data_IF_248615477527
#
_entry.id   IF_248615477527
#
_cell.length_a   1.000
_cell.length_b   1.000
_cell.length_c   1.000
_cell.angle_alpha   90.00
_cell.angle_beta   90.00
_cell.angle_gamma   90.00
#
_symmetry.space_group_name_H-M   'P 1'
#
loop_
_entity.id
_entity.type
_entity.pdbx_description
1 polymer ?
#
# COMPACT_ATOMS: atom_id res chain seq x y z
N UNK A 1 -17.68 18.71 49.57
CA UNK A 1 -18.00 19.55 49.13
C UNK A 1 -16.99 20.05 47.67
N UNK A 2 -17.64 20.14 46.79
CA UNK A 2 -17.18 20.29 45.30
C UNK A 2 -17.18 21.68 44.95
N UNK A 3 -15.72 22.05 45.00
CA UNK A 3 -15.08 23.38 44.48
C UNK A 3 -16.13 24.30 43.05
N UNK A 4 -16.70 25.38 43.42
CA UNK A 4 -17.23 25.84 41.77
C UNK A 4 -16.44 25.77 40.23
N UNK A 5 -15.20 25.74 40.62
CA UNK A 5 -14.19 25.60 39.75
C UNK A 5 -13.87 24.88 39.28
N UNK A 6 -14.64 23.75 39.34
CA UNK A 6 -14.18 22.48 38.85
C UNK A 6 -16.02 22.14 38.36
N UNK A 7 -16.35 22.11 38.67
CA UNK A 7 -18.07 22.14 37.87
C UNK A 7 -17.70 23.47 36.49
N UNK A 8 -17.46 24.25 36.82
CA UNK A 8 -17.25 25.55 35.53
C UNK A 8 -16.29 24.78 34.43
N UNK A 9 -15.42 24.25 34.63
CA UNK A 9 -14.10 23.46 34.03
C UNK A 9 -14.80 22.30 33.52
N UNK A 10 -16.16 21.63 34.48
CA UNK A 10 -16.18 20.08 33.35
C UNK A 10 -17.69 20.94 32.81
N UNK A 11 -18.09 21.69 33.02
CA UNK A 11 -19.59 21.90 31.57
C UNK A 11 -18.56 22.88 30.57
N UNK A 12 -17.96 23.71 30.43
CA UNK A 12 -17.04 23.95 29.29
C UNK A 12 -16.45 22.49 27.93
N UNK A 13 -15.94 21.78 29.12
CA UNK A 13 -15.36 20.56 27.95
C UNK A 13 -16.64 19.71 27.57
N UNK A 14 -18.00 19.61 27.95
CA UNK A 14 -19.31 18.55 27.58
C UNK A 14 -19.51 19.74 26.74
N UNK A 15 -19.60 20.63 26.48
CA UNK A 15 -20.23 21.50 25.37
C UNK A 15 -19.67 21.78 24.05
N UNK A 16 -18.31 21.25 24.56
CA UNK A 16 -17.18 21.63 22.89
C UNK A 16 -17.45 20.08 22.19
N UNK A 17 -17.94 19.13 22.41
CA UNK A 17 -17.73 17.66 22.18
C UNK A 17 -19.37 17.63 21.54
N UNK A 18 -20.52 17.97 22.02
CA UNK A 18 -21.59 17.75 21.73
C UNK A 18 -22.32 18.14 20.28
N UNK A 19 -21.60 19.41 19.99
CA UNK A 19 -22.17 20.48 18.98
C UNK A 19 -21.62 20.38 17.71
N UNK A 20 -19.66 19.63 17.46
CA UNK A 20 -19.70 19.59 16.67
C UNK A 20 -19.94 18.07 15.40
N UNK A 21 -20.55 17.12 15.73
CA UNK A 21 -21.66 16.08 15.07
C UNK A 21 -22.48 16.58 14.65
N UNK A 22 -23.24 17.71 14.85
CA UNK A 22 -24.64 18.08 14.61
C UNK A 22 -24.70 19.31 13.26
N UNK A 23 -23.44 19.69 13.41
CA UNK A 23 -22.93 20.94 12.32
C UNK A 23 -22.05 20.75 10.65
N UNK A 24 -21.83 19.54 11.02
CA UNK A 24 -20.98 18.62 9.69
C UNK A 24 -19.66 19.30 9.33
N UNK A 25 -19.23 20.41 10.54
CA UNK A 25 -17.82 20.69 10.70
C UNK A 25 -16.70 19.96 11.11
N UNK A 26 -16.81 18.54 11.54
CA UNK A 26 -15.96 17.65 11.34
C UNK A 26 -15.40 17.85 10.15
N UNK A 27 -14.21 18.00 9.24
CA UNK A 27 -13.76 18.13 8.19
C UNK A 27 -13.94 16.08 8.22
N UNK A 28 -14.59 16.34 7.22
CA UNK A 28 -14.15 14.94 6.32
C UNK A 28 -13.17 14.49 5.60
N UNK A 29 -11.93 15.16 6.68
CA UNK A 29 -10.66 14.25 6.15
C UNK A 29 -10.72 12.97 5.63
N UNK A 30 -10.64 12.59 4.03
CA UNK A 30 -11.13 11.92 3.77
C UNK A 30 -10.90 10.43 4.11
N UNK A 31 -11.33 9.42 4.90
CA UNK A 31 -10.67 8.34 5.53
C UNK A 31 -9.58 7.70 4.27
N UNK A 32 -9.46 7.84 3.51
CA UNK A 32 -7.96 7.58 2.91
C UNK A 32 -6.96 7.60 3.82
N UNK A 33 -7.58 6.61 4.59
CA UNK A 33 -6.13 5.93 6.14
C UNK A 33 -4.86 5.83 5.31
N UNK A 34 -3.81 6.68 4.86
CA UNK A 34 -2.70 6.76 4.39
C UNK A 34 -2.14 5.59 4.90
N UNK A 35 -1.40 4.32 4.54
CA UNK A 35 -1.14 3.12 4.50
C UNK A 35 -0.01 3.48 5.55
N UNK A 36 0.46 4.29 5.72
CA UNK A 36 1.83 4.35 6.24
C UNK A 36 2.30 3.28 7.08
N UNK A 37 1.63 2.51 8.03
CA UNK A 37 2.36 1.38 8.46
C UNK A 37 2.90 0.24 7.25
N UNK A 38 2.19 0.07 6.24
CA UNK A 38 2.50 -0.49 5.15
C UNK A 38 3.79 -0.15 4.19
N UNK A 39 4.00 1.44 4.12
CA UNK A 39 4.86 1.54 3.73
C UNK A 39 6.40 1.88 4.87
N UNK A 40 5.95 1.89 5.84
CA UNK A 40 7.26 1.81 6.81
C UNK A 40 7.71 1.23 7.93
N UNK A 41 7.35 -0.56 6.85
CA UNK A 41 7.81 -1.81 7.11
C UNK A 41 8.68 -1.89 6.48
N UNK A 42 10.45 -2.66 6.89
CA UNK A 42 11.00 -2.63 6.29
C UNK A 42 11.23 -4.23 5.79
N UNK A 43 10.42 -5.18 5.98
CA UNK A 43 10.43 -6.86 5.78
C UNK A 43 8.59 -6.72 4.69
N UNK A 44 8.58 -7.91 3.79
CA UNK A 44 8.05 -8.05 2.81
C UNK A 44 6.62 -8.61 3.25
N UNK A 45 6.19 -9.56 4.49
CA UNK A 45 5.64 -10.05 4.92
C UNK A 45 5.16 -8.92 6.21
N UNK A 46 5.61 -8.35 7.06
CA UNK A 46 5.07 -7.19 7.83
C UNK A 46 4.09 -6.26 6.60
N UNK A 47 4.44 -5.75 5.11
CA UNK A 47 4.09 -5.16 4.02
C UNK A 47 2.72 -5.51 3.72
N UNK A 48 2.41 -7.40 3.68
CA UNK A 48 1.01 -7.78 3.11
C UNK A 48 0.35 -8.10 4.63
N UNK A 49 0.95 -8.19 5.75
CA UNK A 49 0.35 -8.28 7.13
C UNK A 49 -0.76 -6.58 7.12
N UNK A 50 0.36 -5.82 7.19
CA UNK A 50 -0.12 -4.67 7.40
C UNK A 50 -1.10 -4.05 5.97
N UNK A 51 -1.01 -4.46 4.93
CA UNK A 51 -2.09 -4.32 3.64
C UNK A 51 -3.58 -5.19 3.91
N UNK A 52 -3.21 -6.02 4.23
CA UNK A 52 -4.46 -7.20 4.01
C UNK A 52 -4.40 -7.79 5.39
N UNK A 53 -3.67 -7.64 6.22
CA UNK A 53 -4.38 -8.11 7.90
C UNK A 53 -4.37 -9.69 7.87
N UNK A 54 -3.19 -10.21 7.40
CA UNK A 54 -2.64 -11.52 7.65
C UNK A 54 -3.27 -12.70 7.07
N UNK A 55 -3.65 -12.53 5.50
CA UNK A 55 -4.37 -12.70 4.98
C UNK A 55 -3.25 -14.24 4.20
N UNK A 56 -3.69 -15.28 4.63
CA UNK A 56 -2.82 -16.72 3.58
C UNK A 56 -2.39 -16.14 1.98
N UNK A 57 -1.43 -15.47 1.77
CA UNK A 57 -0.80 -15.08 0.58
C UNK A 57 -1.02 -16.56 0.01
N UNK A 58 -1.31 -17.08 -1.57
CA UNK A 58 -1.48 -18.26 -2.00
C UNK A 58 -0.72 -17.81 -3.26
N UNK A 59 0.42 -18.76 -3.78
CA UNK A 59 0.72 -18.49 -4.92
C UNK A 59 0.49 -18.54 -6.07
N UNK A 60 0.20 -17.61 -7.21
CA UNK A 60 -0.23 -18.22 -8.35
C UNK A 60 0.53 -17.35 -9.77
N UNK A 61 0.66 -18.31 -10.87
CA UNK A 61 0.58 -17.98 -11.98
C UNK A 61 0.28 -17.29 -12.86
N UNK A 62 -1.28 -17.29 -12.38
CA UNK A 62 -2.32 -15.98 -13.17
C UNK A 62 -1.16 -14.66 -13.30
N UNK A 63 -0.08 -14.23 -12.72
CA UNK A 63 0.30 -12.66 -12.92
C UNK A 63 1.74 -12.89 -13.50
N UNK A 64 1.73 -11.53 -14.38
CA UNK A 64 3.05 -11.50 -14.96
C UNK A 64 3.40 -10.54 -14.93
N UNK A 65 4.85 -10.24 -15.43
CA UNK A 65 5.58 -9.65 -14.86
C UNK A 65 6.08 -8.87 -16.42
N UNK A 66 6.23 -7.73 -17.25
CA UNK A 66 6.69 -7.29 -17.91
C UNK A 66 8.00 -6.31 -16.94
N UNK A 67 9.20 -6.28 -17.23
CA UNK A 67 10.26 -5.75 -16.47
C UNK A 67 11.39 -5.76 -17.88
N UNK A 68 12.58 -4.52 -17.55
CA UNK A 68 13.68 -5.43 -18.30
C UNK A 68 14.68 -6.04 -17.35
N UNK A 69 15.71 -6.57 -17.96
CA UNK A 69 16.09 -7.99 -17.31
C UNK A 69 17.42 -6.74 -16.53
N UNK A 70 17.89 -5.74 -17.32
CA UNK A 70 18.56 -4.79 -16.52
C UNK A 70 18.30 -3.40 -16.97
N UNK A 71 18.39 -2.87 -15.52
CA UNK A 71 18.14 -1.44 -15.54
C UNK A 71 18.88 -0.76 -15.39
N UNK A 72 19.68 -0.20 -16.37
CA UNK A 72 20.36 0.93 -16.44
C UNK A 72 20.61 1.91 -15.57
N UNK A 73 19.57 2.64 -15.08
CA UNK A 73 18.89 3.95 -14.26
C UNK A 73 17.74 3.35 -13.56
N UNK A 74 18.28 3.09 -12.14
CA UNK A 74 17.09 3.04 -11.00
C UNK A 74 16.25 3.64 -10.62
N UNK A 75 16.72 5.21 -11.24
CA UNK A 75 15.77 5.98 -10.83
C UNK A 75 14.16 5.88 -11.77
N UNK A 76 13.99 5.15 -12.42
CA UNK A 76 12.82 5.32 -13.59
C UNK A 76 12.95 3.83 -14.00
N UNK A 77 12.68 2.63 -13.49
CA UNK A 77 12.21 1.36 -13.56
C UNK A 77 10.97 1.11 -14.46
N UNK A 78 10.44 0.96 -16.17
CA UNK A 78 9.36 0.26 -15.78
C UNK A 78 8.61 -0.80 -16.01
N UNK A 79 7.86 -1.06 -15.13
CA UNK A 79 7.18 -2.33 -15.25
C UNK A 79 5.73 -2.18 -15.19
N UNK A 80 5.46 -3.35 -15.79
CA UNK A 80 3.83 -3.83 -16.34
C UNK A 80 3.58 -4.94 -15.39
N UNK A 81 2.15 -4.81 -14.83
CA UNK A 81 1.71 -6.45 -14.17
C UNK A 81 0.80 -6.61 -14.71
N UNK A 82 0.31 -7.62 -14.98
CA UNK A 82 -0.79 -8.05 -16.09
C UNK A 82 -1.26 -9.27 -14.77
N UNK A 83 -2.40 -9.01 -14.92
CA UNK A 83 -3.22 -10.37 -13.53
C UNK A 83 -4.29 -10.98 -14.53
N UNK A 84 -4.21 -11.89 -14.95
CA UNK A 84 -5.30 -12.80 -15.36
C UNK A 84 -6.43 -13.06 -14.43
N UNK A 85 -6.99 -12.45 -13.10
CA UNK A 85 -7.84 -13.17 -12.47
C UNK A 85 -9.11 -12.15 -12.80
N UNK A 86 -10.04 -12.44 -12.19
CA UNK A 86 -11.59 -12.05 -11.89
C UNK A 86 -11.70 -11.82 -10.72
N UNK A 87 -12.84 -10.52 -10.64
CA UNK A 87 -12.73 -9.20 -9.24
C UNK A 87 -11.58 -9.28 -8.40
N UNK A 88 -10.84 -8.49 -9.33
CA UNK A 88 -9.28 -7.66 -8.64
C UNK A 88 -9.66 -6.82 -8.11
N UNK A 89 -9.80 -6.53 -6.72
CA UNK A 89 -9.97 -5.61 -5.70
C UNK A 89 -8.86 -4.63 -5.45
N UNK A 90 -7.54 -5.32 -5.37
CA UNK A 90 -6.01 -4.15 -5.57
C UNK A 90 -5.00 -4.99 -5.95
N UNK A 91 -4.09 -4.32 -6.71
CA UNK A 91 -2.82 -4.87 -6.75
C UNK A 91 -1.83 -3.91 -5.78
N UNK A 92 -0.85 -4.88 -5.36
CA UNK A 92 0.05 -4.12 -4.37
C UNK A 92 1.81 -5.03 -5.13
N UNK A 93 2.58 -3.73 -5.27
CA UNK A 93 3.65 -4.01 -6.33
C UNK A 93 4.61 -3.55 -4.79
N UNK A 94 5.37 -4.87 -4.80
CA UNK A 94 6.64 -4.63 -4.64
C UNK A 94 8.06 -4.63 -4.28
N UNK A 95 9.40 -4.33 -4.06
CA UNK A 95 10.67 -4.56 -4.06
C UNK A 95 11.27 -5.39 -2.77
N UNK A 96 11.64 -6.29 -2.45
CA UNK A 96 12.09 -6.48 -1.48
C UNK A 96 13.75 -5.80 -0.89
N UNK A 97 14.50 -5.30 -1.97
CA UNK A 97 15.65 -4.52 -1.66
C UNK A 97 15.92 -2.88 -0.99
N UNK A 98 13.99 -3.05 -1.93
CA UNK A 98 14.50 -1.12 -1.34
C UNK A 98 14.14 -0.45 0.53
N UNK A 99 14.84 0.26 0.42
CA UNK A 99 14.39 0.52 2.09
C UNK A 99 12.77 0.38 2.71
N UNK A 100 11.74 0.81 1.12
CA UNK A 100 10.56 0.79 1.36
C UNK A 100 10.01 -0.58 0.72
N UNK A 101 9.82 -1.45 1.40
CA UNK A 101 9.41 -2.71 0.35
C UNK A 101 8.46 -2.46 -0.73
N UNK A 102 7.47 -2.07 -0.35
CA UNK A 102 6.26 -1.48 -0.77
C UNK A 102 6.32 -0.30 -1.96
N UNK A 103 5.86 -0.38 -3.25
CA UNK A 103 6.57 0.78 -3.92
C UNK A 103 4.98 1.42 -4.51
N UNK A 104 3.90 0.91 -4.94
CA UNK A 104 2.58 0.79 -5.04
C UNK A 104 1.84 0.25 -4.91
N UNK A 105 0.48 0.91 -4.34
CA UNK A 105 -0.92 0.26 -4.52
C UNK A 105 -1.69 0.80 -5.02
N UNK A 106 -2.71 0.17 -5.68
CA UNK A 106 -3.57 -0.05 -6.81
C UNK A 106 -4.84 -0.85 -5.72
N UNK A 107 -6.05 0.44 -5.84
CA UNK A 107 -6.91 0.06 -5.55
C UNK A 107 -8.08 0.17 -6.64
N UNK A 108 -9.07 -0.94 -6.89
CA UNK A 108 -9.59 -0.52 -7.88
C UNK A 108 -11.23 -1.00 -7.75
N UNK A 109 -12.24 -0.64 -8.42
CA UNK A 109 -14.02 -1.24 -8.56
C UNK A 109 -13.35 -2.90 -8.68
N UNK A 110 -13.76 -3.68 -8.55
CA UNK A 110 -14.35 -5.36 -9.15
C UNK A 110 -13.83 -5.35 -10.42
N UNK A 111 -12.84 -5.84 -10.63
CA UNK A 111 -12.09 -5.38 -12.27
C UNK A 111 -11.98 -7.28 -12.63
N UNK A 112 -12.10 -7.81 -13.74
CA UNK A 112 -11.46 -9.01 -14.73
C UNK A 112 -10.55 -8.08 -15.24
N UNK A 113 -9.12 -9.33 -15.84
CA UNK A 113 -8.09 -8.86 -16.43
C UNK A 113 -7.67 -7.43 -16.35
N UNK A 114 -6.77 -7.74 -15.72
CA UNK A 114 -5.91 -6.15 -15.10
C UNK A 114 -4.85 -6.23 -15.70
N UNK A 115 -4.49 -4.74 -16.40
CA UNK A 115 -3.15 -4.35 -16.73
C UNK A 115 -2.81 -3.15 -16.18
N UNK A 116 -1.65 -2.86 -15.38
CA UNK A 116 -1.03 -1.91 -14.48
C UNK A 116 0.01 -1.73 -14.98
N UNK A 117 0.79 -0.41 -15.76
CA UNK A 117 2.31 -0.30 -15.74
C UNK A 117 2.47 0.88 -15.12
N UNK A 118 3.42 0.95 -14.39
CA UNK A 118 4.22 2.27 -13.52
C UNK A 118 5.63 2.37 -13.77
N UNK A 119 6.27 3.56 -13.20
CA UNK A 119 7.74 3.53 -13.49
C UNK A 119 7.92 3.98 -11.69
N UNK A 120 8.86 2.88 -11.41
CA UNK A 120 9.20 2.48 -10.10
C UNK A 120 10.20 2.98 -9.93
N UNK A 121 10.71 3.31 -8.60
CA UNK A 121 12.30 3.81 -8.12
C UNK A 121 13.04 1.95 -7.59
N UNK A 122 14.17 1.77 -8.24
CA UNK A 122 14.79 0.46 -7.26
C UNK A 122 16.05 1.46 -6.64
N UNK A 123 16.49 0.53 -5.69
CA UNK A 123 17.83 1.14 -5.49
C UNK A 123 18.78 -0.03 -5.15
N UNK A 124 18.21 -1.38 -5.55
CA UNK A 124 19.42 -2.47 -5.99
C UNK A 124 18.67 -3.25 -6.69
N UNK A 125 19.65 -4.08 -7.20
CA UNK A 125 19.11 -5.79 -8.06
C UNK A 125 17.82 -6.28 -7.15
N UNK A 126 16.92 -6.85 -7.64
CA UNK A 126 15.74 -7.25 -6.67
C UNK A 126 14.96 -7.93 -7.47
N UNK A 127 14.19 -8.62 -7.17
CA UNK A 127 12.77 -9.61 -7.54
C UNK A 127 11.91 -8.96 -7.22
N UNK A 128 10.78 -8.69 -8.59
CA UNK A 128 9.64 -7.79 -8.11
C UNK A 128 8.67 -8.69 -7.38
N UNK A 129 7.71 -8.16 -6.61
CA UNK A 129 6.63 -9.08 -6.15
C UNK A 129 5.38 -8.26 -5.52
N UNK A 130 4.27 -9.32 -6.67
CA UNK A 130 3.04 -8.80 -6.65
C UNK A 130 2.16 -9.38 -5.73
N UNK A 131 1.26 -8.71 -4.91
CA UNK A 131 -0.01 -9.37 -4.35
C UNK A 131 -0.83 -8.31 -4.77
N UNK A 132 -2.08 -9.51 -5.12
CA UNK A 132 -3.56 -9.17 -5.24
C UNK A 132 -4.17 -9.70 -4.52
N UNK A 133 -5.11 -8.87 -4.31
CA UNK A 133 -6.40 -9.45 -3.14
C UNK A 133 -7.85 -9.69 -4.79
N UNK A 134 -8.11 -10.59 -4.62
CA UNK A 134 -9.14 -11.03 -5.38
C UNK A 134 -10.22 -11.79 -4.99
N UNK A 135 -11.52 -11.56 -5.23
CA UNK A 135 -12.24 -12.26 -4.55
C UNK A 135 -12.28 -12.80 -3.18
N UNK A 136 -12.00 -11.72 -2.36
CA UNK A 136 -11.41 -11.84 -0.93
C UNK A 136 -10.60 -12.65 -0.45
N UNK A 137 -9.81 -13.22 -1.27
CA UNK A 137 -8.50 -13.73 -1.25
C UNK A 137 -6.87 -12.73 -1.92
N UNK A 138 -5.73 -13.11 -1.28
CA UNK A 138 -4.82 -12.53 -1.22
C UNK A 138 -3.88 -14.02 -2.20
N UNK A 139 -3.59 -13.23 -3.23
CA UNK A 139 -2.18 -13.55 -4.03
C UNK A 139 -1.32 -13.38 -4.67
N UNK A 140 -0.37 -14.02 -4.41
CA UNK A 140 1.27 -13.60 -4.32
C UNK A 140 1.88 -14.34 -5.63
N UNK A 141 3.10 -13.22 -6.30
CA UNK A 141 3.50 -13.95 -7.71
C UNK A 141 5.20 -13.00 -7.20
N UNK A 142 6.22 -13.91 -7.59
CA UNK A 142 7.36 -13.23 -7.78
C UNK A 142 7.94 -13.38 -9.04
N UNK A 143 8.49 -11.95 -9.93
CA UNK A 143 8.97 -11.87 -10.79
C UNK A 143 10.46 -12.74 -10.93
N UNK A 144 11.05 -12.85 -11.97
CA UNK A 144 12.62 -13.19 -12.58
C UNK A 144 13.27 -11.33 -12.35
N UNK A 145 14.23 -11.28 -11.00
CA UNK A 145 15.23 -10.22 -10.93
C UNK A 145 15.63 -9.47 -11.74
N UNK A 146 15.31 -8.20 -11.65
CA UNK A 146 15.93 -7.12 -12.34
C UNK A 146 16.98 -6.69 -11.52
N UNK A 147 18.41 -6.78 -12.40
CA UNK A 147 18.88 -6.36 -12.51
C UNK A 147 19.48 -4.89 -12.73
N UNK A 148 20.24 -3.67 -11.33
CA UNK A 148 20.24 -2.17 -11.52
C UNK A 148 21.77 -2.28 -11.56
N UNK A 149 22.19 -1.36 -12.18
CA UNK A 149 23.79 -1.27 -12.07
C UNK A 149 23.95 0.36 -12.09
N UNK A 150 22.53 1.14 -11.56
CA UNK A 150 23.33 2.56 -11.03
C UNK A 150 21.67 2.54 -10.07
N UNK A 151 22.13 2.39 -8.61
CA UNK A 151 20.95 2.50 -7.82
C UNK A 151 20.02 3.93 -7.96
N UNK A 152 19.09 4.11 -8.10
CA UNK A 152 17.82 5.41 -7.89
C UNK A 152 17.10 5.32 -6.92
N UNK A 153 17.35 4.68 -5.50
CA UNK A 153 16.67 5.13 -4.12
C UNK A 153 18.02 5.80 -3.52
N UNK A 154 19.06 6.63 -3.85
CA UNK A 154 19.60 7.54 -2.78
C UNK A 154 18.90 8.82 -3.91
N UNK A 155 18.66 10.18 -2.91
CA UNK A 155 19.18 11.18 -3.73
C UNK A 155 20.27 11.90 -3.08
#
# INVERSE_FOLDING_TARGET
MMNRREFNLKLAACTGLGVGIATGLVPVSALASWPTAAFDTENVDDAVNALYGGADAVETDAITFKAPDIAENGRVVPVTINVGLNNIDSIALMVPENPAPLVATFEMSKQSNVSVGTRIKMGKTSPLVAVVKADGKVYTASSKEVKVTIGGCGG
#
